data_IF_066497991408
#
_entry.id   IF_066497991408
#
_cell.length_a   1.000
_cell.length_b   1.000
_cell.length_c   1.000
_cell.angle_alpha   90.00
_cell.angle_beta   90.00
_cell.angle_gamma   90.00
#
_symmetry.space_group_name_H-M   'P 1'
#
loop_
_entity.id
_entity.type
_entity.pdbx_description
1 polymer ?
#
# COMPACT_ATOMS: atom_id res chain seq x y z
N UNK A 1 55.24 5.22 62.44
CA UNK A 1 54.42 6.23 62.28
C UNK A 1 53.41 6.11 61.34
N UNK A 2 52.25 5.65 61.67
CA UNK A 2 50.88 5.28 61.05
C UNK A 2 50.11 6.28 60.24
N UNK A 3 49.31 5.61 59.26
CA UNK A 3 48.28 6.14 58.58
C UNK A 3 48.20 5.90 57.38
N UNK A 4 48.05 4.75 56.76
CA UNK A 4 46.21 4.65 56.01
C UNK A 4 45.99 5.80 55.09
N UNK A 5 45.89 4.86 53.49
CA UNK A 5 45.46 5.42 52.56
C UNK A 5 44.26 4.74 52.47
N UNK A 6 42.85 4.71 53.10
CA UNK A 6 41.46 4.34 52.77
C UNK A 6 41.29 4.20 51.54
N UNK A 7 40.34 3.30 50.91
CA UNK A 7 39.46 3.33 50.24
C UNK A 7 39.28 4.64 48.72
N UNK A 8 39.20 4.24 47.45
CA UNK A 8 37.04 3.84 47.64
C UNK A 8 37.30 3.89 45.98
N UNK A 9 36.44 2.99 45.22
CA UNK A 9 35.82 2.78 43.96
C UNK A 9 36.61 1.33 43.64
N UNK A 10 36.37 0.12 43.89
CA UNK A 10 35.66 -1.23 43.61
C UNK A 10 34.80 -0.28 41.97
N UNK A 11 35.17 0.47 41.18
CA UNK A 11 33.89 0.65 40.46
C UNK A 11 33.85 -0.35 39.18
N UNK A 12 33.10 -1.15 40.09
CA UNK A 12 31.79 -2.33 39.44
C UNK A 12 31.54 -2.35 38.01
N UNK A 13 32.56 -2.53 37.18
CA UNK A 13 32.20 -2.69 36.04
C UNK A 13 31.48 -3.51 35.05
N UNK A 14 29.91 -3.56 35.75
CA UNK A 14 29.69 -4.58 35.39
C UNK A 14 28.95 -5.25 34.04
N UNK A 15 29.93 -6.24 33.64
CA UNK A 15 30.24 -6.48 32.30
C UNK A 15 28.65 -6.92 31.87
N UNK A 16 28.27 -7.04 30.88
CA UNK A 16 27.11 -7.53 30.15
C UNK A 16 27.54 -9.24 29.75
N UNK A 17 26.86 -10.01 30.39
CA UNK A 17 27.34 -11.39 30.55
C UNK A 17 26.93 -12.05 29.46
N UNK A 18 27.60 -13.03 28.64
CA UNK A 18 27.25 -13.47 27.22
C UNK A 18 25.51 -14.42 27.71
N UNK A 19 25.80 -14.76 29.00
CA UNK A 19 24.14 -15.69 29.44
C UNK A 19 23.10 -14.77 28.81
N UNK A 20 23.66 -13.15 29.68
CA UNK A 20 22.58 -11.99 29.63
C UNK A 20 22.56 -11.38 28.02
N UNK A 21 22.74 -12.03 27.11
CA UNK A 21 23.21 -11.74 25.74
C UNK A 21 21.80 -12.89 25.03
N UNK A 22 22.56 -14.13 25.13
CA UNK A 22 21.94 -15.15 25.01
C UNK A 22 20.14 -15.46 24.88
N UNK A 23 19.94 -15.31 26.31
CA UNK A 23 18.36 -15.30 27.08
C UNK A 23 17.96 -14.14 25.73
N UNK A 24 18.49 -12.93 25.79
CA UNK A 24 17.70 -11.79 25.28
C UNK A 24 17.40 -12.12 23.20
N UNK A 25 18.52 -12.64 22.34
CA UNK A 25 18.27 -13.37 21.57
C UNK A 25 17.21 -14.00 21.51
N UNK A 26 17.50 -15.44 22.26
CA UNK A 26 16.30 -16.31 22.21
C UNK A 26 15.17 -16.08 22.69
N UNK A 27 14.83 -14.87 23.73
CA UNK A 27 13.08 -14.02 23.40
C UNK A 27 12.98 -13.35 21.82
N UNK A 28 13.84 -12.62 21.16
CA UNK A 28 13.44 -11.94 20.23
C UNK A 28 13.28 -12.63 18.88
N UNK A 29 14.13 -13.95 19.23
CA UNK A 29 13.80 -15.52 18.18
C UNK A 29 12.08 -15.63 17.98
N UNK A 30 12.27 -15.74 19.13
CA UNK A 30 10.22 -16.62 19.47
C UNK A 30 9.15 -15.06 18.69
N UNK A 31 9.77 -13.96 19.28
CA UNK A 31 8.64 -12.95 19.14
C UNK A 31 8.72 -12.45 17.21
N UNK A 32 10.02 -12.57 16.54
CA UNK A 32 10.37 -12.34 15.00
C UNK A 32 9.60 -14.05 14.69
N UNK A 33 9.41 -15.20 15.36
CA UNK A 33 9.02 -15.77 14.65
C UNK A 33 7.50 -15.86 14.02
N UNK A 34 6.28 -14.93 14.89
CA UNK A 34 5.22 -14.99 15.24
C UNK A 34 5.02 -13.95 14.36
N UNK A 35 5.94 -12.30 14.55
CA UNK A 35 5.78 -11.29 14.14
C UNK A 35 6.32 -11.42 12.60
N UNK A 36 6.64 -11.87 12.40
CA UNK A 36 6.77 -11.76 10.67
C UNK A 36 5.76 -12.18 9.82
N UNK A 37 4.93 -13.09 10.17
CA UNK A 37 4.03 -13.65 8.78
C UNK A 37 2.67 -13.01 9.48
N UNK A 38 2.41 -12.50 10.59
CA UNK A 38 1.38 -11.72 11.14
C UNK A 38 1.23 -10.53 10.04
N UNK A 39 2.59 -9.63 10.40
CA UNK A 39 2.92 -8.81 9.78
C UNK A 39 2.79 -8.12 8.44
N UNK A 40 3.19 -9.67 7.90
CA UNK A 40 2.90 -9.43 5.97
C UNK A 40 1.84 -9.79 5.61
N UNK A 41 1.18 -10.83 6.24
CA UNK A 41 -0.15 -10.91 5.79
C UNK A 41 -1.39 -9.25 6.02
N UNK A 42 -1.07 -8.42 7.42
CA UNK A 42 -1.98 -7.41 7.22
C UNK A 42 -1.27 -6.62 6.32
N UNK A 43 0.18 -6.30 5.85
CA UNK A 43 0.83 -5.43 5.14
C UNK A 43 -0.04 -5.91 3.90
N UNK A 44 -0.14 -7.06 3.05
CA UNK A 44 -0.88 -7.56 1.78
C UNK A 44 -2.32 -7.14 2.02
N UNK A 45 -3.06 -7.17 3.31
CA UNK A 45 -4.45 -6.74 3.29
C UNK A 45 -4.36 -4.93 3.39
N UNK A 46 -3.43 -4.45 3.82
CA UNK A 46 -3.60 -3.15 3.54
C UNK A 46 -3.38 -2.66 2.74
N UNK A 47 -2.32 -3.08 1.27
CA UNK A 47 -2.49 -2.81 -0.21
C UNK A 47 -3.60 -3.16 -1.12
N UNK A 48 -4.40 -4.42 -0.50
CA UNK A 48 -6.01 -4.61 -0.96
C UNK A 48 -6.24 -3.59 -0.75
N UNK A 49 -6.70 -3.16 0.40
CA UNK A 49 -7.67 -2.33 1.29
C UNK A 49 -7.50 -0.62 0.28
N UNK A 50 -5.82 -0.20 0.08
CA UNK A 50 -5.32 1.01 -1.12
C UNK A 50 -6.32 0.57 -2.16
N UNK A 51 -5.69 -0.44 -2.86
CA UNK A 51 -6.05 -0.67 -4.11
C UNK A 51 -7.85 -0.54 -4.49
N UNK A 52 -8.47 -0.91 -3.69
CA UNK A 52 -9.69 -1.46 -3.84
C UNK A 52 -10.48 0.30 -3.13
N UNK A 53 -10.00 1.05 -2.26
CA UNK A 53 -9.70 2.54 -2.31
C UNK A 53 -10.09 3.35 -2.99
N UNK A 54 -8.61 2.86 -4.13
CA UNK A 54 -8.66 3.60 -5.23
C UNK A 54 -9.36 3.21 -6.50
N UNK A 55 -10.17 2.33 -6.44
CA UNK A 55 -10.67 1.97 -7.55
C UNK A 55 -12.78 2.54 -7.14
N UNK A 56 -12.41 2.57 -6.43
CA UNK A 56 -14.03 3.56 -5.68
C UNK A 56 -13.56 4.42 -6.39
N UNK A 57 -12.86 5.80 -5.76
CA UNK A 57 -12.19 6.93 -6.27
C UNK A 57 -12.40 7.35 -7.42
N UNK A 58 -11.78 6.20 -8.23
CA UNK A 58 -11.93 6.16 -9.88
C UNK A 58 -13.50 6.41 -10.45
N UNK A 59 -14.21 5.29 -9.95
CA UNK A 59 -15.14 5.24 -9.92
C UNK A 59 -16.69 6.17 -10.21
N UNK A 60 -16.11 7.25 -8.73
CA UNK A 60 -16.92 8.05 -8.69
C UNK A 60 -16.72 9.19 -9.34
N UNK A 61 -15.23 9.64 -9.33
CA UNK A 61 -14.68 10.48 -10.37
C UNK A 61 -15.27 10.73 -11.79
N UNK A 62 -14.94 9.16 -12.54
CA UNK A 62 -15.24 8.69 -13.22
C UNK A 62 -16.85 9.24 -14.03
N UNK A 63 -17.63 8.80 -13.14
CA UNK A 63 -18.90 9.11 -13.05
C UNK A 63 -19.31 10.66 -13.73
N UNK A 64 -18.57 11.07 -12.47
CA UNK A 64 -19.14 12.47 -12.01
C UNK A 64 -18.76 13.10 -13.75
N UNK A 65 -17.10 12.71 -14.08
CA UNK A 65 -16.80 13.12 -15.43
C UNK A 65 -18.00 13.28 -16.81
N UNK A 66 -18.31 11.68 -16.80
CA UNK A 66 -19.29 10.80 -17.31
C UNK A 66 -20.74 11.83 -17.78
N UNK A 67 -21.45 12.17 -16.56
CA UNK A 67 -22.38 13.15 -16.23
C UNK A 67 -22.42 13.99 -16.87
N UNK A 68 -20.83 14.92 -17.16
CA UNK A 68 -20.43 16.23 -17.13
C UNK A 68 -20.06 16.34 -18.84
N UNK A 69 -20.01 14.94 -19.42
CA UNK A 69 -19.64 15.00 -21.12
C UNK A 69 -20.49 15.39 -22.20
N UNK A 70 -20.38 15.98 -22.99
CA UNK A 70 -21.14 16.42 -23.79
C UNK A 70 -21.64 15.10 -25.20
N UNK A 71 -20.83 14.12 -24.91
CA UNK A 71 -20.56 12.65 -26.05
C UNK A 71 -20.33 11.47 -24.74
N UNK A 72 -21.65 10.64 -24.45
CA UNK A 72 -21.38 9.68 -23.54
C UNK A 72 -21.28 8.01 -24.63
N UNK A 73 -20.93 8.33 -25.45
CA UNK A 73 -20.97 6.94 -26.29
C UNK A 73 -19.59 6.39 -26.23
N UNK A 74 -19.42 5.40 -24.71
CA UNK A 74 -18.68 4.74 -24.44
C UNK A 74 -17.39 5.28 -24.15
N UNK A 75 -17.39 5.54 -23.04
CA UNK A 75 -16.48 6.36 -22.21
C UNK A 75 -15.12 5.76 -21.45
N UNK A 76 -13.99 5.92 -21.75
CA UNK A 76 -12.78 5.10 -20.97
C UNK A 76 -12.17 6.20 -20.46
N UNK A 77 -11.81 6.18 -19.04
CA UNK A 77 -11.56 7.11 -18.16
C UNK A 77 -10.19 6.26 -17.15
N UNK A 78 -8.86 7.23 -16.99
CA UNK A 78 -7.90 6.73 -16.33
C UNK A 78 -7.75 7.76 -15.21
N UNK A 79 -7.77 6.97 -14.20
CA UNK A 79 -7.75 7.58 -12.48
C UNK A 79 -5.91 8.16 -12.56
N UNK A 80 -5.57 9.07 -11.83
CA UNK A 80 -4.71 9.78 -11.47
C UNK A 80 -4.70 10.22 -9.73
N UNK A 81 -4.06 9.41 -9.49
CA UNK A 81 -4.21 8.70 -7.60
C UNK A 81 -3.12 10.15 -7.21
N UNK A 82 -2.33 10.60 -7.82
CA UNK A 82 -1.54 11.49 -7.58
C UNK A 82 -1.94 12.92 -7.00
N UNK A 83 -3.01 13.26 -8.53
CA UNK A 83 -3.57 14.32 -8.47
C UNK A 83 -4.98 14.32 -8.36
N UNK A 84 -6.04 12.98 -7.83
CA UNK A 84 -6.91 12.93 -7.11
C UNK A 84 -8.00 13.10 -8.89
N UNK A 85 -7.53 13.22 -9.77
CA UNK A 85 -8.48 13.66 -10.71
C UNK A 85 -8.57 12.39 -11.99
N UNK A 86 -9.64 11.84 -12.60
CA UNK A 86 -9.55 10.93 -13.98
C UNK A 86 -9.62 11.39 -14.95
N UNK A 87 -9.04 11.24 -16.59
CA UNK A 87 -8.33 11.57 -17.95
C UNK A 87 -8.65 10.98 -18.68
N UNK A 88 -9.05 10.96 -19.89
CA UNK A 88 -9.57 10.11 -21.13
C UNK A 88 -8.04 9.36 -21.54
N UNK A 89 -6.74 9.78 -21.43
CA UNK A 89 -5.77 9.76 -21.83
C UNK A 89 -5.20 9.07 -20.59
N UNK A 90 -4.54 7.52 -20.86
CA UNK A 90 -3.49 6.62 -19.99
C UNK A 90 -1.93 7.88 -19.67
N UNK A 91 -2.02 8.60 -20.75
CA UNK A 91 -0.34 9.13 -20.72
C UNK A 91 0.09 10.28 -19.85
N UNK A 92 1.16 9.99 -18.94
CA UNK A 92 1.62 11.05 -18.00
C UNK A 92 1.01 11.02 -16.25
N UNK A 93 0.86 9.17 -16.46
CA UNK A 93 -0.51 8.71 -14.87
C UNK A 93 1.06 8.09 -14.14
N UNK A 94 1.39 7.91 -13.50
CA UNK A 94 2.13 7.19 -12.67
C UNK A 94 1.35 5.88 -11.96
N UNK A 95 1.97 4.21 -12.06
CA UNK A 95 1.57 3.72 -11.65
C UNK A 95 1.33 3.67 -10.09
N UNK A 96 0.03 3.42 -9.31
CA UNK A 96 0.03 3.24 -7.86
C UNK A 96 -0.01 2.41 -7.22
N UNK A 97 -0.95 1.11 -8.09
CA UNK A 97 -1.37 0.07 -7.90
C UNK A 97 0.13 -0.88 -6.55
N UNK A 98 -0.87 -1.67 -5.76
CA UNK A 98 0.17 -1.90 -4.31
C UNK A 98 0.16 -3.20 -4.39
N UNK A 99 -1.42 -3.76 -4.90
CA UNK A 99 -1.44 -5.44 -4.77
C UNK A 99 -1.12 -6.49 -5.52
N UNK A 100 -0.82 -7.14 -4.96
CA UNK A 100 -0.49 -8.20 -5.62
C UNK A 100 -0.07 -9.76 -5.00
N UNK A 101 -0.73 -10.55 -5.78
CA UNK A 101 -0.63 -12.08 -5.78
C UNK A 101 -0.30 -12.98 -6.51
N UNK A 102 -0.95 -14.43 -6.78
CA UNK A 102 -0.52 -14.94 -7.48
C UNK A 102 -1.76 -15.44 -8.39
N UNK A 103 -2.69 -14.60 -8.46
CA UNK A 103 -3.87 -14.38 -9.51
C UNK A 103 -4.28 -12.93 -10.09
N UNK A 104 -3.56 -12.31 -9.05
CA UNK A 104 -4.49 -10.59 -8.84
C UNK A 104 -3.14 -9.78 -9.50
N UNK A 105 -2.76 -8.92 -10.33
CA UNK A 105 -1.82 -8.37 -10.33
C UNK A 105 -1.74 -6.51 -10.48
N UNK A 106 -2.00 -5.79 -9.52
CA UNK A 106 -2.10 -4.45 -9.59
C UNK A 106 -0.66 -3.43 -9.18
N UNK A 107 0.18 -4.66 -9.17
CA UNK A 107 1.59 -3.73 -8.68
C UNK A 107 1.63 -2.52 -10.16
N UNK A 108 2.06 -1.49 -9.55
CA UNK A 108 2.37 -0.33 -10.69
C UNK A 108 1.87 -0.03 -11.57
N UNK A 109 0.45 -0.86 -11.53
CA UNK A 109 -0.33 -0.39 -12.68
C UNK A 109 -1.41 0.87 -12.47
N UNK A 110 -2.75 1.22 -12.71
CA UNK A 110 -3.66 2.33 -12.51
C UNK A 110 -4.84 1.69 -13.25
N UNK A 111 -5.88 2.49 -12.67
CA UNK A 111 -7.25 2.05 -12.76
C UNK A 111 -7.68 2.63 -13.96
N UNK A 112 -8.33 2.09 -14.50
CA UNK A 112 -8.90 2.58 -16.08
C UNK A 112 -10.48 1.99 -15.84
N UNK A 113 -11.54 2.84 -16.15
CA UNK A 113 -12.65 2.63 -15.79
C UNK A 113 -13.66 2.89 -17.10
N UNK A 114 -14.52 1.95 -17.30
CA UNK A 114 -15.46 2.17 -18.66
C UNK A 114 -16.93 2.08 -18.54
N UNK A 115 -17.12 3.25 -18.68
CA UNK A 115 -18.33 3.29 -18.71
C UNK A 115 -19.46 2.92 -20.28
N UNK A 116 -20.53 1.85 -20.17
CA UNK A 116 -20.91 1.51 -21.17
C UNK A 116 -22.42 1.73 -21.08
N UNK A 117 -22.82 2.47 -22.25
CA UNK A 117 -24.33 2.45 -22.20
C UNK A 117 -25.10 1.78 -22.92
N UNK A 118 -25.71 0.94 -22.44
CA UNK A 118 -26.39 0.09 -23.91
C UNK A 118 -27.60 0.60 -24.74
N UNK A 119 -26.77 0.53 -26.00
CA UNK A 119 -27.92 1.10 -27.05
C UNK A 119 -29.68 0.90 -27.13
N UNK A 120 -30.52 2.26 -26.70
CA UNK A 120 -31.65 2.21 -27.05
C UNK A 120 -32.05 1.81 -25.02
N UNK A 121 -31.00 2.31 -24.05
CA UNK A 121 -31.23 2.18 -22.93
C UNK A 121 -30.90 2.84 -22.23
N UNK A 122 -31.47 3.98 -20.93
CA UNK A 122 -30.96 4.74 -20.55
C UNK A 122 -29.89 4.82 -19.28
N UNK A 123 -30.24 3.02 -19.06
CA UNK A 123 -28.88 2.26 -17.91
C UNK A 123 -27.40 2.30 -18.81
N UNK A 124 -26.65 2.78 -17.80
CA UNK A 124 -25.34 2.94 -17.78
C UNK A 124 -24.59 1.92 -16.78
N UNK A 125 -23.76 1.15 -17.65
CA UNK A 125 -22.85 0.02 -16.57
C UNK A 125 -21.19 0.71 -16.45
N UNK A 126 -20.48 0.50 -15.21
CA UNK A 126 -19.57 1.12 -14.70
C UNK A 126 -18.56 -0.45 -15.14
N UNK A 127 -17.02 -0.06 -15.64
CA UNK A 127 -16.27 -1.66 -15.34
C UNK A 127 -14.98 -1.20 -14.77
N UNK A 128 -14.38 -2.04 -14.38
CA UNK A 128 -12.99 -1.30 -13.53
C UNK A 128 -12.01 -2.25 -14.08
N UNK A 129 -10.74 -1.99 -14.61
CA UNK A 129 -9.71 -2.90 -14.81
C UNK A 129 -8.28 -2.19 -14.74
N UNK A 130 -7.41 -3.16 -14.15
CA UNK A 130 -6.17 -2.14 -13.88
C UNK A 130 -5.12 -2.64 -15.34
N UNK A 131 -4.65 -1.38 -15.47
CA UNK A 131 -3.84 -1.45 -16.82
C UNK A 131 -2.46 -0.70 -16.98
N UNK A 132 -1.58 -0.81 -17.53
CA UNK A 132 0.16 -0.40 -17.46
C UNK A 132 -0.44 1.46 -17.95
N UNK A 133 0.31 1.84 -17.18
CA UNK A 133 0.50 3.46 -17.35
C UNK A 133 1.01 3.77 -18.78
N UNK A 134 0.56 4.52 -19.13
CA UNK A 134 0.58 5.20 -20.50
C UNK A 134 2.27 5.77 -20.25
N UNK A 135 2.83 6.03 -21.51
CA UNK A 135 4.15 6.72 -21.45
C UNK A 135 3.80 8.41 -21.37
#
# INVERSE_FOLDING_TARGET
>A
MYNMIQENRQNGKKGFTLAELLVVVAIIAVLVAISIPIFTSQLTKAKESTDLANERAAKGAAVTMYLSAEDTNGAVYYYNADKGVVTETNSGITGYGKYKDGTVDHEGKIVEVTITQTAGKDDSSTATTWVAPGK
#
